data_IF_823620324432
#
_entry.id   IF_823620324432
#
_cell.length_a   1.000
_cell.length_b   1.000
_cell.length_c   1.000
_cell.angle_alpha   90.00
_cell.angle_beta   90.00
_cell.angle_gamma   90.00
#
_symmetry.space_group_name_H-M   'P 1'
#
loop_
_entity.id
_entity.type
_entity.pdbx_description
1 polymer ?
#
# COMPACT_ATOMS: atom_id res chain seq x y z
N UNK A 1 2.51 -4.74 39.61
CA UNK A 1 3.13 -4.50 37.62
C UNK A 1 4.80 -4.27 37.62
N UNK A 2 5.76 -4.99 37.19
CA UNK A 2 7.25 -4.40 37.42
C UNK A 2 7.10 -3.18 36.22
N UNK A 3 7.30 -2.04 36.59
CA UNK A 3 7.74 -1.02 36.29
C UNK A 3 9.22 -0.88 35.24
N UNK A 4 9.74 -1.97 35.57
CA UNK A 4 11.25 -2.26 34.60
C UNK A 4 11.49 -3.63 34.53
N UNK A 5 10.16 -4.67 33.85
CA UNK A 5 10.22 -6.00 33.39
C UNK A 5 11.14 -6.00 32.49
N UNK A 6 10.79 -5.18 31.59
CA UNK A 6 11.96 -5.65 30.29
C UNK A 6 12.87 -5.35 30.56
N UNK A 7 13.61 -4.67 31.49
CA UNK A 7 15.29 -4.54 31.66
C UNK A 7 15.47 -5.78 32.64
N UNK A 8 14.52 -5.93 33.46
CA UNK A 8 14.77 -7.58 34.37
C UNK A 8 14.90 -8.69 33.37
N UNK A 9 14.14 -8.78 31.73
CA UNK A 9 13.92 -9.44 31.15
C UNK A 9 15.66 -9.61 29.99
N UNK A 10 15.88 -8.26 29.76
CA UNK A 10 17.08 -8.17 29.00
C UNK A 10 18.47 -8.63 29.42
N UNK A 11 18.52 -8.74 31.18
CA UNK A 11 19.44 -8.70 32.00
C UNK A 11 19.60 -10.00 32.15
N UNK A 12 18.43 -10.90 31.88
CA UNK A 12 18.62 -12.05 32.33
C UNK A 12 18.54 -13.10 30.94
N UNK A 13 17.85 -12.66 30.28
CA UNK A 13 18.33 -12.96 28.46
C UNK A 13 19.74 -13.43 28.33
N UNK A 14 20.81 -11.78 28.89
CA UNK A 14 22.50 -11.83 28.90
C UNK A 14 23.04 -12.63 29.35
N UNK A 15 22.42 -13.01 30.73
CA UNK A 15 22.96 -14.33 31.61
C UNK A 15 23.03 -15.81 31.00
N UNK A 16 21.84 -15.67 30.56
CA UNK A 16 21.34 -17.37 29.83
C UNK A 16 22.27 -17.25 28.74
N UNK A 17 22.56 -15.97 27.59
CA UNK A 17 23.23 -16.56 26.22
C UNK A 17 24.48 -16.37 27.05
N UNK A 18 25.08 -16.00 27.65
CA UNK A 18 26.53 -15.76 28.45
C UNK A 18 27.07 -17.46 28.54
N UNK A 19 25.68 -18.15 29.09
CA UNK A 19 26.28 -19.29 29.75
C UNK A 19 26.66 -20.89 28.71
N UNK A 20 27.47 -21.89 29.16
CA UNK A 20 27.78 -22.41 27.80
C UNK A 20 26.49 -23.27 27.48
N UNK A 21 25.53 -23.76 28.70
CA UNK A 21 24.61 -24.61 28.40
C UNK A 21 22.96 -23.74 27.98
N UNK A 22 23.22 -22.30 27.69
CA UNK A 22 21.83 -21.32 27.47
C UNK A 22 21.06 -21.45 28.63
N UNK A 23 21.43 -21.82 29.58
CA UNK A 23 20.42 -22.39 31.09
C UNK A 23 20.52 -21.78 32.21
N UNK A 24 19.82 -22.02 33.04
CA UNK A 24 19.93 -21.44 34.30
C UNK A 24 18.53 -21.86 35.24
N UNK A 25 19.18 -22.03 36.41
CA UNK A 25 18.33 -21.81 37.60
C UNK A 25 17.27 -20.62 37.65
N UNK A 26 15.94 -20.56 37.68
CA UNK A 26 15.47 -19.28 37.49
C UNK A 26 15.44 -18.34 39.22
N UNK A 27 16.26 -19.19 40.17
CA UNK A 27 16.24 -18.81 41.58
C UNK A 27 17.85 -18.24 41.73
N UNK A 28 18.50 -18.45 40.44
CA UNK A 28 19.89 -17.53 40.14
C UNK A 28 19.87 -16.34 39.38
N UNK A 29 18.01 -15.58 38.85
CA UNK A 29 18.24 -14.97 38.54
C UNK A 29 18.55 -13.58 38.98
N UNK A 30 18.55 -12.56 38.08
CA UNK A 30 20.13 -11.36 38.53
C UNK A 30 18.50 -10.12 38.89
N UNK A 31 18.41 -9.83 39.89
CA UNK A 31 17.89 -8.22 39.98
C UNK A 31 18.14 -7.26 38.95
N UNK A 32 17.71 -6.40 39.02
CA UNK A 32 18.73 -4.63 38.18
C UNK A 32 19.91 -4.11 38.66
N UNK A 33 19.92 -5.03 40.69
CA UNK A 33 21.16 -3.98 41.13
C UNK A 33 22.21 -5.92 40.69
N UNK A 34 22.07 -6.37 40.09
CA UNK A 34 22.40 -7.64 39.93
C UNK A 34 23.24 -8.97 40.85
N UNK A 35 22.12 -8.65 41.62
CA UNK A 35 22.12 -9.40 42.69
C UNK A 35 21.34 -10.72 42.15
N UNK A 36 21.45 -11.89 42.82
CA UNK A 36 20.35 -13.17 42.97
C UNK A 36 19.40 -12.63 43.35
N UNK A 37 18.04 -13.29 43.07
CA UNK A 37 16.99 -13.24 43.44
C UNK A 37 16.97 -14.26 45.30
N UNK A 38 17.57 -15.10 45.26
CA UNK A 38 17.96 -16.37 46.10
C UNK A 38 18.52 -15.59 47.38
N UNK A 39 19.37 -14.69 47.16
CA UNK A 39 20.21 -14.07 48.38
C UNK A 39 19.46 -13.10 48.84
N UNK A 40 18.48 -12.52 47.96
CA UNK A 40 17.77 -11.89 48.63
C UNK A 40 16.14 -12.23 49.55
N UNK A 41 16.08 -13.88 49.46
CA UNK A 41 14.88 -14.20 49.54
C UNK A 41 13.58 -13.59 48.79
N UNK A 42 13.68 -13.04 47.78
CA UNK A 42 12.41 -13.21 46.69
C UNK A 42 12.43 -14.18 45.85
N UNK A 43 12.05 -15.25 46.29
CA UNK A 43 12.07 -16.76 45.26
C UNK A 43 10.86 -15.91 44.45
N UNK A 44 9.73 -15.63 44.75
CA UNK A 44 8.64 -15.23 43.98
C UNK A 44 8.95 -14.52 42.95
N UNK A 45 9.64 -13.73 43.14
CA UNK A 45 10.07 -12.33 42.25
C UNK A 45 10.77 -13.11 40.73
N UNK A 46 11.08 -14.29 41.34
CA UNK A 46 12.17 -14.64 40.20
C UNK A 46 11.30 -15.72 39.10
N UNK A 47 10.31 -16.61 40.45
CA UNK A 47 9.66 -17.11 39.50
C UNK A 47 8.55 -16.61 38.50
N UNK A 48 7.60 -15.20 39.00
CA UNK A 48 7.32 -14.92 37.82
C UNK A 48 8.23 -14.31 36.71
N UNK A 49 9.31 -13.33 36.71
CA UNK A 49 9.99 -13.56 35.80
C UNK A 49 10.48 -14.44 34.95
N UNK A 50 10.44 -15.58 35.44
CA UNK A 50 10.52 -16.88 34.49
C UNK A 50 9.27 -17.02 33.84
N UNK A 51 8.32 -17.00 34.69
CA UNK A 51 7.31 -17.52 33.87
C UNK A 51 6.84 -16.15 32.75
N UNK A 52 6.89 -15.19 33.41
CA UNK A 52 7.04 -13.70 32.41
C UNK A 52 7.77 -14.03 31.22
N UNK A 53 9.23 -14.75 30.68
CA UNK A 53 9.86 -14.86 30.00
C UNK A 53 9.18 -16.08 29.19
N UNK A 54 8.77 -17.17 29.69
CA UNK A 54 8.34 -18.24 29.27
C UNK A 54 6.90 -18.14 28.56
N UNK A 55 5.82 -17.14 28.82
CA UNK A 55 5.05 -16.78 28.36
C UNK A 55 5.47 -15.65 27.00
N UNK A 56 6.20 -15.06 26.39
CA UNK A 56 7.02 -14.33 25.25
C UNK A 56 7.86 -15.13 24.60
N UNK A 57 7.78 -16.54 24.69
CA UNK A 57 8.18 -17.65 24.58
C UNK A 57 10.00 -17.65 24.40
N UNK A 58 10.27 -16.60 25.49
CA UNK A 58 12.00 -16.31 25.27
C UNK A 58 12.65 -17.40 25.88
N UNK A 59 12.50 -18.09 26.72
CA UNK A 59 13.01 -19.20 27.57
C UNK A 59 11.90 -20.30 28.03
N UNK A 60 11.97 -21.59 27.61
CA UNK A 60 11.37 -22.80 28.71
C UNK A 60 11.89 -22.93 30.30
N UNK A 61 10.11 -23.83 30.73
CA UNK A 61 10.90 -23.84 32.24
C UNK A 61 11.15 -25.07 31.87
N UNK A 62 11.97 -25.95 32.45
CA UNK A 62 11.67 -27.58 32.82
C UNK A 62 12.05 -27.52 34.57
N UNK A 63 11.53 -28.10 35.10
CA UNK A 63 11.24 -28.25 36.82
C UNK A 63 11.71 -26.40 37.30
N UNK A 64 12.80 -26.41 37.68
CA UNK A 64 13.49 -25.11 38.11
C UNK A 64 14.34 -24.28 36.96
N UNK A 65 14.83 -25.34 36.07
CA UNK A 65 15.37 -24.83 34.98
C UNK A 65 14.80 -23.88 33.93
N UNK A 66 15.44 -22.48 33.96
CA UNK A 66 15.56 -21.61 32.77
C UNK A 66 16.47 -22.04 31.58
N UNK A 67 15.91 -22.80 30.51
CA UNK A 67 16.47 -23.04 29.51
C UNK A 67 15.75 -22.04 28.07
N UNK A 68 16.83 -20.99 27.54
CA UNK A 68 16.62 -20.15 26.53
C UNK A 68 16.40 -20.98 25.40
N UNK A 69 14.99 -20.23 24.34
CA UNK A 69 14.83 -20.83 23.63
C UNK A 69 15.50 -20.30 22.15
N UNK A 70 15.18 -21.28 21.22
CA UNK A 70 15.88 -20.39 19.59
C UNK A 70 15.67 -19.26 19.85
N UNK A 71 14.00 -18.31 20.09
CA UNK A 71 13.43 -17.22 19.80
C UNK A 71 13.93 -16.49 20.78
N UNK A 72 14.32 -16.73 22.16
CA UNK A 72 15.04 -15.99 22.77
C UNK A 72 16.41 -15.48 22.72
N UNK A 73 17.49 -16.63 21.89
CA UNK A 73 18.52 -16.28 21.83
C UNK A 73 18.59 -15.12 20.30
N UNK A 74 18.01 -15.75 19.72
CA UNK A 74 17.76 -14.25 18.45
C UNK A 74 17.22 -13.12 19.26
N UNK A 75 16.73 -13.02 20.05
CA UNK A 75 16.23 -11.56 20.80
C UNK A 75 17.16 -11.17 21.30
N UNK A 76 17.95 -11.98 22.45
CA UNK A 76 19.34 -11.71 22.78
C UNK A 76 20.51 -11.31 21.76
N UNK A 77 20.70 -11.78 20.68
CA UNK A 77 21.20 -11.16 19.68
C UNK A 77 21.03 -9.75 18.96
N UNK A 78 20.11 -9.47 19.05
CA UNK A 78 19.58 -8.26 18.61
C UNK A 78 19.80 -7.12 19.45
N UNK A 79 20.04 -7.65 20.81
CA UNK A 79 21.02 -6.85 21.96
C UNK A 79 19.44 -6.69 23.19
N UNK A 80 18.25 -8.14 23.38
CA UNK A 80 17.96 -7.91 24.20
C UNK A 80 16.45 -7.61 23.69
N UNK A 81 15.47 -8.11 24.49
CA UNK A 81 13.68 -7.79 24.55
C UNK A 81 13.41 -6.19 24.02
N UNK A 82 14.09 -5.39 24.88
CA UNK A 82 13.44 -3.67 24.47
C UNK A 82 14.01 -3.37 23.47
N UNK A 83 15.25 -3.75 22.66
CA UNK A 83 15.27 -3.62 21.33
C UNK A 83 14.55 -4.55 20.23
N UNK A 84 13.91 -5.49 20.60
CA UNK A 84 13.23 -6.46 19.74
C UNK A 84 11.58 -5.54 19.66
N UNK A 85 11.26 -5.36 21.01
CA UNK A 85 9.87 -4.92 20.63
C UNK A 85 9.78 -3.41 19.95
N UNK A 86 11.34 -2.27 20.25
CA UNK A 86 11.28 -1.27 19.01
C UNK A 86 10.91 -1.53 18.24
N UNK A 87 12.22 -2.58 17.37
CA UNK A 87 11.78 -3.14 16.36
C UNK A 87 10.95 -3.17 15.64
N UNK A 88 10.14 -4.25 16.09
CA UNK A 88 8.45 -4.87 15.71
C UNK A 88 8.20 -3.59 15.62
N UNK A 89 7.73 -2.49 16.95
CA UNK A 89 7.02 -1.24 16.51
C UNK A 89 7.02 -0.85 15.06
N UNK A 90 8.14 -0.24 15.31
CA UNK A 90 8.65 0.51 13.97
C UNK A 90 8.74 -0.64 12.35
N UNK A 91 8.56 -2.18 12.39
CA UNK A 91 8.54 -2.51 11.56
C UNK A 91 6.75 -2.44 11.20
N UNK A 92 6.10 -2.76 12.08
CA UNK A 92 4.75 -2.42 12.16
C UNK A 92 4.19 -1.31 12.09
N UNK A 93 4.40 0.08 12.29
CA UNK A 93 4.45 1.40 11.38
C UNK A 93 4.61 1.50 10.20
N UNK A 94 5.82 0.63 10.24
CA UNK A 94 6.20 0.59 8.58
C UNK A 94 5.60 0.01 7.35
N UNK A 95 5.13 -0.92 7.87
CA UNK A 95 3.95 -1.51 6.99
C UNK A 95 2.99 -0.97 6.88
N UNK A 96 2.27 -0.58 7.76
CA UNK A 96 1.01 0.34 8.08
C UNK A 96 1.32 1.39 7.16
N UNK A 97 2.71 2.45 7.24
CA UNK A 97 3.02 3.56 6.11
C UNK A 97 2.63 3.05 4.74
N UNK A 98 3.54 1.83 4.23
CA UNK A 98 3.35 1.36 2.93
C UNK A 98 1.92 1.14 2.89
N UNK A 99 1.22 0.48 3.11
CA UNK A 99 -0.08 -0.12 3.22
C UNK A 99 -0.70 1.29 2.81
N UNK A 100 -0.83 2.21 3.62
CA UNK A 100 -1.36 3.66 3.00
C UNK A 100 -1.07 4.49 2.04
N UNK A 101 0.47 4.32 1.49
CA UNK A 101 0.88 4.71 0.26
C UNK A 101 0.09 3.60 -0.64
N UNK A 102 0.06 2.35 -0.73
CA UNK A 102 -0.64 1.80 -1.95
C UNK A 102 -1.83 1.91 -2.23
N UNK A 103 -2.68 1.94 -0.77
CA UNK A 103 -4.00 2.43 -0.66
C UNK A 103 -4.26 3.82 -1.67
N UNK A 104 -3.42 4.51 -0.90
CA UNK A 104 -3.52 6.11 -1.59
C UNK A 104 -3.59 5.69 -3.56
N UNK A 105 -2.03 5.54 -3.69
CA UNK A 105 -1.89 5.03 -5.22
C UNK A 105 -2.65 4.37 -5.92
N UNK A 106 -3.56 3.30 -5.52
CA UNK A 106 -4.75 2.67 -5.97
C UNK A 106 -5.23 3.46 -6.21
N UNK A 107 -6.51 4.16 -5.57
CA UNK A 107 -7.11 5.50 -5.53
C UNK A 107 -6.57 6.60 -6.96
N UNK A 108 -5.79 7.20 -7.04
CA UNK A 108 -5.08 7.47 -7.96
C UNK A 108 -4.66 6.93 -9.30
N UNK A 109 -4.81 5.81 -9.31
CA UNK A 109 -4.91 5.20 -10.49
C UNK A 109 -6.11 4.81 -10.92
N UNK A 110 -7.28 4.71 -10.36
CA UNK A 110 -8.38 4.45 -10.58
C UNK A 110 -9.21 5.64 -11.12
N UNK A 111 -8.56 6.82 -10.04
CA UNK A 111 -9.56 8.68 -10.74
C UNK A 111 -8.90 8.48 -12.27
N UNK A 112 -7.37 8.06 -12.37
CA UNK A 112 -6.66 8.31 -13.86
C UNK A 112 -7.19 7.49 -14.86
N UNK A 113 -7.56 6.70 -14.28
CA UNK A 113 -8.23 5.22 -15.26
C UNK A 113 -9.56 6.32 -15.73
N UNK A 114 -10.81 6.43 -14.83
CA UNK A 114 -11.55 6.97 -15.32
C UNK A 114 -11.31 8.55 -15.84
N UNK A 115 -10.67 9.67 -15.84
CA UNK A 115 -10.38 10.56 -16.49
C UNK A 115 -10.04 10.51 -17.55
N UNK A 116 -9.46 9.25 -18.00
CA UNK A 116 -8.95 8.86 -19.58
C UNK A 116 -9.77 8.12 -20.27
N UNK A 117 -11.06 7.38 -19.35
CA UNK A 117 -12.00 6.86 -19.98
C UNK A 117 -13.29 7.85 -19.98
N UNK A 118 -13.55 9.41 -19.24
CA UNK A 118 -13.91 10.25 -19.70
C UNK A 118 -13.33 11.03 -21.23
N UNK A 119 -12.36 11.23 -20.84
CA UNK A 119 -11.53 11.91 -22.34
C UNK A 119 -11.65 11.02 -23.83
N UNK A 120 -11.51 9.76 -23.67
CA UNK A 120 -11.56 9.15 -24.66
C UNK A 120 -13.11 8.91 -25.13
N UNK A 121 -14.23 9.31 -24.32
CA UNK A 121 -15.87 9.64 -24.53
C UNK A 121 -15.83 10.76 -24.91
N UNK A 122 -15.00 11.89 -24.61
CA UNK A 122 -14.86 13.16 -25.50
C UNK A 122 -14.17 13.40 -26.73
N UNK A 123 -13.56 12.58 -27.21
CA UNK A 123 -12.67 12.60 -28.34
C UNK A 123 -13.74 11.87 -29.24
N UNK A 124 -14.55 10.76 -28.84
CA UNK A 124 -14.95 10.16 -30.02
C UNK A 124 -16.59 11.47 -30.47
N UNK A 125 -16.58 11.69 -29.00
CA UNK A 125 -17.80 13.17 -29.75
C UNK A 125 -17.68 13.92 -30.25
N UNK A 126 -15.73 14.42 -30.33
CA UNK A 126 -15.81 15.43 -31.34
C UNK A 126 -15.43 14.78 -32.77
N UNK A 127 -15.03 13.73 -32.64
CA UNK A 127 -15.03 12.63 -33.95
C UNK A 127 -16.18 12.73 -35.04
N UNK A 128 -17.34 12.49 -34.06
CA UNK A 128 -18.33 12.41 -34.77
C UNK A 128 -18.91 13.73 -35.15
N UNK A 129 -18.62 14.54 -34.57
CA UNK A 129 -18.89 15.96 -34.62
C UNK A 129 -18.34 16.79 -36.14
N UNK A 130 -16.86 16.13 -36.44
CA UNK A 130 -15.88 16.24 -37.50
C UNK A 130 -16.52 15.36 -38.62
N UNK A 131 -16.96 14.17 -38.56
CA UNK A 131 -17.52 13.70 -39.38
C UNK A 131 -19.13 13.84 -39.82
N UNK A 132 -19.88 14.50 -39.11
CA UNK A 132 -20.88 14.92 -39.23
C UNK A 132 -20.82 16.72 -40.54
N UNK A 133 -19.90 17.11 -40.15
CA UNK A 133 -19.75 18.67 -40.76
C UNK A 133 -19.03 18.01 -42.18
N UNK A 134 -18.11 17.27 -41.98
CA UNK A 134 -16.98 16.63 -43.28
C UNK A 134 -18.49 16.04 -44.07
N UNK A 135 -19.35 15.16 -43.80
CA UNK A 135 -20.30 14.99 -44.50
C UNK A 135 -21.20 16.12 -45.10
N UNK A 136 -21.67 16.96 -44.29
CA UNK A 136 -22.52 18.14 -44.14
C UNK A 136 -21.96 19.39 -45.78
N UNK A 137 -20.55 19.59 -44.97
CA UNK A 137 -19.64 20.08 -46.23
C UNK A 137 -19.88 18.91 -47.77
N UNK A 138 -19.73 18.15 -47.45
CA UNK A 138 -19.48 17.51 -49.38
C UNK A 138 -20.97 17.61 -49.59
N UNK A 139 -22.36 17.31 -48.80
CA UNK A 139 -23.19 17.24 -49.49
C UNK A 139 -23.73 18.93 -49.78
N UNK A 140 -23.47 20.07 -49.25
CA UNK A 140 -23.12 21.18 -49.65
C UNK A 140 -22.41 21.80 -51.07
N UNK A 141 -21.06 21.12 -51.51
CA UNK A 141 -20.39 21.49 -52.57
C UNK A 141 -21.22 20.30 -53.72
N UNK A 142 -21.68 19.24 -53.19
CA UNK A 142 -22.69 18.32 -54.16
C UNK A 142 -23.94 18.84 -54.70
N UNK A 143 -24.55 20.13 -53.93
CA UNK A 143 -26.18 21.02 -54.08
C UNK A 143 -25.51 22.25 -55.37
N UNK A 144 -24.08 22.76 -54.57
CA UNK A 144 -23.53 24.09 -55.37
C UNK A 144 -23.51 23.02 -56.80
N UNK A 145 -23.22 22.27 -57.15
CA UNK A 145 -22.69 21.72 -58.14
C UNK A 145 -23.93 21.64 -59.24
N UNK A 146 -25.41 21.03 -58.62
CA UNK A 146 -26.57 20.69 -58.81
C UNK A 146 -27.15 21.78 -59.45
N UNK A 147 -26.74 22.93 -58.03
CA UNK A 147 -27.89 24.06 -58.16
C UNK A 147 -27.30 25.03 -59.93
N UNK A 148 -25.65 25.20 -59.94
CA UNK A 148 -25.17 25.68 -61.36
C UNK A 148 -26.45 24.99 -62.37
N UNK A 149 -26.05 23.45 -62.31
CA UNK A 149 -26.54 22.86 -63.63
C UNK A 149 -27.98 23.47 -63.77
N UNK A 150 -28.34 23.33 -62.60
CA UNK A 150 -30.06 24.12 -62.89
C UNK A 150 -30.38 24.74 -63.29
N UNK A 151 -29.74 26.39 -63.01
CA UNK A 151 -29.03 27.66 -63.78
C UNK A 151 -29.07 27.53 -65.31
N UNK A 152 -28.25 26.89 -65.35
CA UNK A 152 -27.73 26.51 -67.02
C UNK A 152 -28.76 26.20 -68.08
N UNK A 153 -29.50 24.85 -67.44
CA UNK A 153 -30.90 24.46 -67.95
C UNK A 153 -31.80 25.12 -68.51
N UNK A 154 -32.57 26.32 -66.83
CA UNK A 154 -32.70 27.64 -66.84
C UNK A 154 -33.06 28.31 -67.97
N UNK A 155 -31.87 28.85 -67.87
CA UNK A 155 -31.44 30.09 -68.54
C UNK A 155 -31.33 29.42 -70.15
N UNK A 156 -30.92 28.27 -70.46
CA UNK A 156 -31.21 27.48 -71.47
C UNK A 156 -32.48 27.87 -72.15
N UNK A 157 -33.43 27.43 -71.70
CA UNK A 157 -34.70 27.31 -71.81
C UNK A 157 -35.54 28.44 -72.37
N UNK A 158 -35.10 29.66 -71.05
CA UNK A 158 -35.73 31.42 -71.24
C UNK A 158 -35.05 31.13 -72.71
N UNK A 159 -33.78 31.06 -72.81
CA UNK A 159 -33.42 31.70 -74.56
C UNK A 159 -33.79 31.26 -75.60
N UNK A 160 -34.23 29.86 -75.59
CA UNK A 160 -34.75 29.32 -76.31
C UNK A 160 -36.55 30.01 -76.40
N UNK A 161 -37.31 30.20 -75.75
CA UNK A 161 -38.45 30.97 -75.30
C UNK A 161 -38.50 32.32 -76.15
N UNK A 162 -37.69 33.01 -75.52
CA UNK A 162 -37.16 34.64 -76.63
C UNK A 162 -37.15 34.34 -77.62
N UNK A 163 -36.27 33.29 -78.29
CA UNK A 163 -35.63 33.40 -79.55
C UNK A 163 -37.03 32.90 -80.36
N UNK A 164 -37.68 32.11 -79.80
CA UNK A 164 -38.84 31.86 -80.42
C UNK A 164 -40.29 32.67 -80.56
N UNK A 165 -39.94 33.34 -79.72
CA UNK A 165 -41.02 34.75 -79.48
C UNK A 165 -40.77 35.87 -80.10
N UNK A 166 -39.36 36.29 -80.96
CA UNK A 166 -38.81 36.82 -81.66
C UNK A 166 -39.20 36.69 -83.55
N UNK A 167 -38.85 35.27 -83.88
CA UNK A 167 -39.09 34.50 -85.02
C UNK A 167 -40.17 34.27 -85.26
N UNK A 168 -41.39 34.48 -84.17
CA UNK A 168 -43.05 34.32 -84.68
C UNK A 168 -43.19 35.69 -84.91
#
# INVERSE_FOLDING_TARGET
MYDNLNQLIDLNLELLSNKENNSEFFYEFLNLEKQQFQQLGKFRESERLAESMQEKGLIKIDKELAILTEFGYKVAKIGGWSLYLKAKSEKEKKITSENQEKDKLELDNLKLQKDNLEYQKSIRAKEEQIRKLTRDNLRLGNWDIRFRWYIAIITFVIGFIIKYFIEN
#
